data_IF_404197172413
#
_entry.id   IF_404197172413
#
_cell.length_a   1.000
_cell.length_b   1.000
_cell.length_c   1.000
_cell.angle_alpha   90.00
_cell.angle_beta   90.00
_cell.angle_gamma   90.00
#
_symmetry.space_group_name_H-M   'P 1'
#
loop_
_entity.id
_entity.type
_entity.pdbx_description
1 polymer ?
#
# COMPACT_ATOMS: atom_id res chain seq x y z
N UNK A 1 -17.39 22.09 -11.79
CA UNK A 1 -17.10 21.39 -10.48
C UNK A 1 -17.95 21.43 -9.83
N UNK A 2 -19.24 20.63 -9.65
CA UNK A 2 -19.63 20.20 -8.45
C UNK A 2 -19.33 19.24 -7.20
N UNK A 3 -19.51 20.09 -6.45
CA UNK A 3 -18.91 19.38 -4.55
C UNK A 3 -20.02 18.72 -4.45
N UNK A 4 -19.61 17.22 -4.41
CA UNK A 4 -20.73 16.42 -3.62
C UNK A 4 -20.42 17.01 -2.18
N UNK A 5 -21.51 17.15 -1.53
CA UNK A 5 -21.67 17.04 -0.29
C UNK A 5 -21.65 15.88 0.65
N UNK A 6 -20.72 15.78 0.66
CA UNK A 6 -20.63 14.25 1.99
C UNK A 6 -20.93 14.05 2.60
N UNK A 7 -22.04 13.88 3.93
CA UNK A 7 -22.34 13.63 5.30
C UNK A 7 -21.50 13.54 5.99
N UNK A 8 -20.45 14.17 6.93
CA UNK A 8 -19.45 13.85 7.65
C UNK A 8 -19.46 12.15 8.40
N UNK A 9 -18.43 11.88 7.97
CA UNK A 9 -18.15 10.39 8.25
C UNK A 9 -18.29 9.41 7.57
N UNK A 10 -18.90 9.73 5.95
CA UNK A 10 -19.25 8.16 5.08
C UNK A 10 -18.21 7.92 4.20
N UNK A 11 -16.62 7.29 4.80
CA UNK A 11 -16.12 6.68 3.80
C UNK A 11 -15.84 5.87 3.29
N UNK A 12 -17.21 5.27 3.48
CA UNK A 12 -17.90 4.65 2.27
C UNK A 12 -18.41 5.30 0.71
N UNK A 13 -18.44 6.44 0.86
CA UNK A 13 -18.60 7.26 0.11
C UNK A 13 -17.67 8.35 -0.67
N UNK A 14 -16.70 8.14 0.14
CA UNK A 14 -15.33 8.50 -0.56
C UNK A 14 -14.48 8.10 -1.56
N UNK A 15 -14.73 8.60 -3.02
CA UNK A 15 -13.94 8.17 -3.56
C UNK A 15 -12.12 7.51 -3.12
N UNK A 16 -11.81 7.84 -2.62
CA UNK A 16 -9.88 8.03 -2.52
C UNK A 16 -10.08 7.00 -1.59
N UNK A 17 -10.94 6.88 -0.41
CA UNK A 17 -10.84 5.74 0.28
C UNK A 17 -10.88 4.34 0.14
N UNK A 18 -11.50 4.43 -1.09
CA UNK A 18 -11.89 3.07 -2.23
C UNK A 18 -10.78 2.69 -2.91
N UNK A 19 -9.90 3.54 -3.46
CA UNK A 19 -8.81 3.69 -4.05
C UNK A 19 -7.62 2.90 -3.61
N UNK A 20 -7.98 3.92 -1.91
CA UNK A 20 -6.54 3.27 -0.46
C UNK A 20 -6.86 1.97 -0.14
N UNK A 21 -8.02 1.45 -0.06
CA UNK A 21 -8.55 0.26 0.55
C UNK A 21 -7.68 -1.09 -0.71
N UNK A 22 -8.04 -0.83 -1.72
CA UNK A 22 -7.39 -1.64 -2.74
C UNK A 22 -5.83 -1.63 -2.82
N UNK A 23 -5.44 -0.44 -2.74
CA UNK A 23 -3.88 -0.30 -2.25
C UNK A 23 -3.34 -0.96 -1.37
N UNK A 24 -4.22 -0.80 -0.51
CA UNK A 24 -3.40 -1.33 0.91
C UNK A 24 -4.26 -3.64 0.79
N UNK A 25 -5.14 -3.77 0.06
CA UNK A 25 -4.84 -4.95 -0.37
C UNK A 25 -3.63 -5.67 -1.23
N UNK A 26 -3.83 -4.55 -1.86
CA UNK A 26 -2.03 -5.28 -2.78
C UNK A 26 -0.72 -5.08 -2.13
N UNK A 27 -0.75 -3.93 -1.21
CA UNK A 27 0.61 -4.25 -0.33
C UNK A 27 0.50 -5.01 0.19
N UNK A 28 -0.46 -5.88 1.51
CA UNK A 28 -0.82 -6.81 1.78
C UNK A 28 -0.57 -8.20 1.28
N UNK A 29 -1.02 -8.23 0.21
CA UNK A 29 -0.73 -9.36 -0.67
C UNK A 29 0.85 -9.35 -1.17
N UNK A 30 1.39 -8.53 -1.67
CA UNK A 30 3.26 -8.56 -1.58
C UNK A 30 3.46 -8.78 -0.45
N UNK A 31 3.15 -7.96 1.01
CA UNK A 31 4.26 -8.91 2.03
C UNK A 31 3.55 -9.99 2.50
N UNK A 32 2.56 -10.52 2.29
CA UNK A 32 2.16 -12.15 2.11
C UNK A 32 3.72 -12.96 1.49
N UNK A 33 3.76 -12.53 0.43
CA UNK A 33 4.65 -13.36 -0.15
C UNK A 33 6.15 -13.52 0.00
N UNK A 34 6.34 -12.22 1.20
CA UNK A 34 7.46 -12.23 1.41
C UNK A 34 7.78 -12.14 2.98
N UNK A 35 6.78 -12.74 3.08
CA UNK A 35 6.49 -13.11 4.63
C UNK A 35 7.94 -13.09 5.40
N UNK A 36 8.69 -14.53 4.82
CA UNK A 36 9.71 -14.60 5.39
C UNK A 36 10.56 -13.74 5.35
N UNK A 37 11.06 -13.48 4.61
CA UNK A 37 11.99 -12.19 4.44
C UNK A 37 11.33 -11.12 5.31
N UNK A 38 10.54 -10.42 5.66
CA UNK A 38 10.21 -9.65 6.28
C UNK A 38 10.00 -10.24 8.16
N UNK A 39 9.65 -11.27 8.63
CA UNK A 39 10.01 -11.99 9.93
C UNK A 39 11.73 -12.44 9.84
N UNK A 40 12.60 -12.70 8.76
CA UNK A 40 14.20 -13.26 8.63
C UNK A 40 14.81 -12.26 9.82
N UNK A 41 15.20 -13.04 10.88
CA UNK A 41 16.21 -12.17 11.96
C UNK A 41 17.43 -12.72 11.75
N UNK A 42 17.60 -12.76 10.61
CA UNK A 42 19.33 -13.60 10.79
C UNK A 42 19.77 -11.95 10.12
N UNK A 43 20.70 -12.18 10.65
CA UNK A 43 21.60 -10.83 10.01
C UNK A 43 22.69 -10.94 8.79
N UNK A 44 22.53 -11.08 7.87
CA UNK A 44 23.10 -11.44 6.88
C UNK A 44 23.14 -10.03 6.22
N UNK A 45 25.03 -9.82 6.32
CA UNK A 45 25.37 -8.58 5.59
C UNK A 45 24.58 -7.94 4.26
N UNK A 46 24.08 -6.99 4.10
CA UNK A 46 23.66 -6.80 2.66
C UNK A 46 25.15 -6.31 1.51
N UNK A 47 24.80 -5.98 0.24
CA UNK A 47 25.59 -6.21 -0.74
C UNK A 47 26.94 -5.38 -0.15
N UNK A 48 26.64 -4.38 0.35
CA UNK A 48 28.16 -3.55 1.13
C UNK A 48 28.70 -4.16 2.47
N UNK A 49 28.49 -5.04 2.67
CA UNK A 49 28.46 -5.54 4.02
C UNK A 49 27.88 -5.24 5.32
N UNK A 50 26.47 -4.02 4.91
CA UNK A 50 26.38 -3.65 6.24
C UNK A 50 25.25 -4.65 6.94
N UNK A 51 25.03 -4.48 8.08
CA UNK A 51 24.15 -5.69 8.51
C UNK A 51 23.17 -4.58 8.92
N UNK A 52 21.67 -4.14 8.22
CA UNK A 52 21.14 -3.75 8.88
C UNK A 52 20.43 -4.12 9.92
N UNK A 53 19.56 -3.38 10.38
CA UNK A 53 18.60 -3.64 11.79
C UNK A 53 17.44 -4.13 11.04
N UNK A 54 16.86 -5.23 11.70
CA UNK A 54 15.67 -5.54 11.23
C UNK A 54 14.55 -4.77 11.45
N UNK A 55 14.69 -3.55 11.64
CA UNK A 55 13.53 -2.32 11.74
C UNK A 55 14.07 -1.89 10.22
N UNK A 56 15.40 -1.57 10.21
CA UNK A 56 15.44 -1.10 8.21
C UNK A 56 15.22 -2.39 7.26
N UNK A 57 15.11 -3.47 7.50
CA UNK A 57 15.21 -4.42 6.72
C UNK A 57 13.41 -4.28 6.40
N UNK A 58 12.84 -4.31 7.41
CA UNK A 58 10.93 -4.25 7.20
C UNK A 58 10.45 -3.32 6.60
N UNK A 59 11.15 -1.96 6.93
CA UNK A 59 10.82 -0.43 5.99
C UNK A 59 11.42 -0.38 4.42
N UNK A 60 12.60 -1.21 4.29
CA UNK A 60 12.72 -1.07 2.66
C UNK A 60 11.74 -2.44 2.22
N UNK A 61 11.38 -3.73 2.79
CA UNK A 61 10.60 -4.62 2.09
C UNK A 61 8.85 -3.87 2.11
N UNK A 62 8.75 -2.94 2.97
CA UNK A 62 7.48 -1.99 2.79
C UNK A 62 7.46 -1.05 1.96
N UNK A 63 8.58 -0.62 1.64
CA UNK A 63 8.49 0.81 0.75
C UNK A 63 8.81 -0.24 -0.56
N UNK A 64 9.58 -1.24 -0.91
CA UNK A 64 9.33 -1.83 -2.22
C UNK A 64 7.95 -2.46 -2.83
N UNK A 65 6.90 -2.36 -1.55
CA UNK A 65 5.76 -3.47 -1.65
C UNK A 65 4.79 -1.69 -1.91
N UNK A 66 5.22 -0.98 -1.24
CA UNK A 66 4.26 0.31 -1.89
C UNK A 66 4.89 0.68 -3.45
N UNK A 67 6.16 0.95 -3.50
CA UNK A 67 6.42 1.53 -5.11
C UNK A 67 5.49 0.27 -6.00
N UNK A 68 6.06 -0.96 -5.43
CA UNK A 68 5.30 -1.64 -7.04
C UNK A 68 4.07 -2.07 -6.95
N UNK A 69 3.22 -1.14 -6.45
CA UNK A 69 1.76 -1.41 -6.28
C UNK A 69 1.20 -0.25 -6.05
N UNK A 70 1.88 1.28 -6.87
CA UNK A 70 1.50 2.51 -6.49
C UNK A 70 0.52 2.62 -7.86
N UNK A 71 1.12 1.69 -8.94
CA UNK A 71 0.50 0.97 -10.38
C UNK A 71 -0.88 0.91 -10.14
N UNK A 72 -1.49 0.62 -9.09
CA UNK A 72 -2.59 -0.21 -9.12
C UNK A 72 -3.68 1.03 -8.93
N UNK A 73 -3.31 2.53 -8.15
CA UNK A 73 -4.49 3.47 -8.36
C UNK A 73 -4.09 3.93 -9.93
N UNK A 74 -5.28 3.82 -10.17
CA UNK A 74 -5.88 4.31 -11.88
C UNK A 74 -6.65 5.17 -11.73
N UNK A 75 -6.79 6.15 -12.92
CA UNK A 75 -8.31 6.80 -13.00
C UNK A 75 -9.18 6.34 -13.46
N UNK A 76 -9.22 4.99 -13.65
CA UNK A 76 -10.70 4.02 -14.05
C UNK A 76 -10.69 3.53 -12.68
N UNK A 77 -9.75 3.01 -11.93
CA UNK A 77 -10.11 2.90 -10.13
C UNK A 77 -11.00 3.82 -9.75
N UNK A 78 -11.07 5.41 -9.45
CA UNK A 78 -11.10 6.22 -8.94
C UNK A 78 -12.49 6.44 -9.69
N UNK A 79 -13.01 6.73 -10.83
CA UNK A 79 -14.17 6.47 -11.48
C UNK A 79 -15.45 5.63 -11.42
N UNK A 80 -14.47 4.16 -11.28
CA UNK A 80 -14.86 3.12 -10.59
C UNK A 80 -15.46 3.36 -8.65
N UNK A 81 -14.50 4.27 -8.05
CA UNK A 81 -15.00 4.53 -6.30
C UNK A 81 -15.91 5.71 -6.38
N UNK A 82 -15.94 6.29 -7.29
CA UNK A 82 -17.19 7.62 -7.64
C UNK A 82 -18.18 6.83 -7.19
N UNK A 83 -19.35 6.80 -6.22
CA UNK A 83 -20.70 6.91 -6.07
C UNK A 83 -21.35 7.53 -7.45
N UNK A 84 -21.71 6.07 -9.00
CA UNK A 84 -22.48 7.18 -9.75
C UNK A 84 -24.26 7.54 -9.05
N UNK A 85 -25.17 8.64 -9.54
CA UNK A 85 -25.84 8.75 -9.39
C UNK A 85 -27.39 7.92 -10.09
#
# INVERSE_FOLDING_TARGET
MELLRLGADSPMCNPIEGCFSVLKAHIKNYLAVYRDDICDRFREPDQNGEVLSFAERRMRIQELAVKSNMKVITPELVVNMELRP
#
